data_IF_024788773965
#
_entry.id   IF_024788773965
#
_cell.length_a   1.000
_cell.length_b   1.000
_cell.length_c   1.000
_cell.angle_alpha   90.00
_cell.angle_beta   90.00
_cell.angle_gamma   90.00
#
_symmetry.space_group_name_H-M   'P 1'
#
loop_
_entity.id
_entity.type
_entity.pdbx_description
1 polymer ?
#
# COMPACT_ATOMS: atom_id res chain seq x y z
N UNK A 1 -3.01 -3.45 -0.56
CA UNK A 1 -1.49 -2.96 -0.63
C UNK A 1 -0.89 -3.11 0.45
N UNK A 2 0.69 -4.09 0.24
CA UNK A 2 1.27 -3.77 0.88
C UNK A 2 2.99 -3.84 0.25
N UNK A 3 3.86 -3.42 1.31
CA UNK A 3 5.09 -3.59 0.80
C UNK A 3 5.95 -4.61 1.81
N UNK A 4 6.92 -5.70 1.58
CA UNK A 4 6.98 -6.82 1.70
C UNK A 4 8.46 -6.53 1.91
N UNK A 5 8.82 -7.09 2.81
CA UNK A 5 10.20 -7.00 3.12
C UNK A 5 10.81 -8.87 2.85
N UNK A 6 11.92 -8.72 2.04
CA UNK A 6 12.25 -10.46 1.52
C UNK A 6 14.08 -10.60 1.56
N UNK A 7 14.22 -11.65 2.20
CA UNK A 7 15.84 -11.67 2.01
C UNK A 7 16.46 -11.72 0.44
N UNK A 8 17.18 -11.48 0.23
CA UNK A 8 17.92 -11.16 -1.16
C UNK A 8 18.30 -12.94 -1.51
N UNK A 9 18.86 -13.55 -0.54
CA UNK A 9 19.41 -14.86 -0.91
C UNK A 9 17.54 -15.87 -1.15
N UNK A 10 16.60 -15.44 -0.93
CA UNK A 10 15.16 -16.13 -1.12
C UNK A 10 14.45 -15.32 -2.28
N UNK A 11 15.04 -14.07 -2.69
CA UNK A 11 14.45 -13.27 -3.73
C UNK A 11 13.73 -14.20 -5.23
N UNK A 12 14.60 -14.97 -5.72
CA UNK A 12 14.46 -15.77 -6.70
C UNK A 12 12.83 -16.67 -6.78
N UNK A 13 12.79 -16.52 -5.46
CA UNK A 13 11.22 -17.63 -5.12
C UNK A 13 10.46 -16.90 -4.67
N UNK A 14 10.76 -15.20 -5.10
CA UNK A 14 9.56 -14.13 -4.35
C UNK A 14 7.99 -14.51 -4.65
N UNK A 15 7.64 -15.25 -5.74
CA UNK A 15 6.29 -15.55 -6.11
C UNK A 15 5.88 -17.00 -5.24
N UNK A 16 6.98 -17.91 -5.08
CA UNK A 16 6.69 -19.55 -4.20
C UNK A 16 5.50 -19.24 -3.55
N UNK A 17 4.97 -19.71 -3.35
CA UNK A 17 3.82 -20.48 -2.33
C UNK A 17 4.36 -21.36 -1.16
N UNK A 18 5.17 -20.87 -0.32
CA UNK A 18 6.33 -21.97 0.38
C UNK A 18 5.08 -22.35 1.79
N UNK A 19 3.84 -22.37 2.21
CA UNK A 19 3.58 -22.54 3.23
C UNK A 19 3.06 -24.37 2.94
N UNK A 20 3.73 -24.94 1.65
CA UNK A 20 3.71 -26.74 2.01
C UNK A 20 4.59 -26.66 1.28
N UNK A 21 5.37 -26.69 0.97
CA UNK A 21 6.57 -26.82 0.14
C UNK A 21 7.25 -28.10 1.06
N UNK A 22 6.92 -28.26 2.27
CA UNK A 22 7.74 -29.83 2.63
C UNK A 22 7.11 -30.46 2.48
N UNK A 23 5.71 -30.91 1.41
CA UNK A 23 5.05 -31.55 1.13
C UNK A 23 5.66 -31.99 -0.71
N UNK A 24 5.06 -30.55 -1.41
CA UNK A 24 4.96 -30.70 -2.64
C UNK A 24 6.99 -30.35 -3.32
N UNK A 25 8.03 -29.81 -2.89
CA UNK A 25 9.26 -29.66 -3.34
C UNK A 25 10.12 -29.90 -1.84
N UNK A 26 10.64 -30.87 -0.65
CA UNK A 26 11.04 -30.87 0.06
C UNK A 26 12.38 -30.53 -0.06
N UNK A 27 13.15 -30.44 -1.09
CA UNK A 27 14.62 -29.81 -1.50
C UNK A 27 14.60 -28.50 -1.47
N UNK A 28 13.58 -28.01 -1.89
CA UNK A 28 13.54 -25.98 -2.15
C UNK A 28 13.24 -25.61 -0.75
N UNK A 29 12.11 -26.16 0.31
CA UNK A 29 11.77 -26.07 1.30
C UNK A 29 13.14 -26.42 2.03
N UNK A 30 14.22 -27.01 2.43
CA UNK A 30 15.66 -27.04 3.23
C UNK A 30 16.15 -25.72 2.90
N UNK A 31 16.20 -25.24 1.42
CA UNK A 31 17.17 -24.21 1.28
C UNK A 31 16.44 -23.26 1.23
N UNK A 32 14.78 -22.98 1.42
CA UNK A 32 14.60 -21.73 1.47
C UNK A 32 14.38 -21.28 3.25
N UNK A 33 14.66 -22.93 4.08
CA UNK A 33 13.99 -22.71 5.70
C UNK A 33 14.53 -21.73 6.58
N UNK A 34 16.15 -21.28 6.05
CA UNK A 34 16.86 -20.22 6.88
C UNK A 34 15.97 -18.57 7.07
N UNK A 35 14.97 -18.93 5.46
CA UNK A 35 14.36 -17.31 5.50
C UNK A 35 13.25 -17.33 5.70
N UNK A 36 12.55 -18.47 6.19
CA UNK A 36 11.05 -18.44 6.40
C UNK A 36 10.78 -18.02 7.89
N UNK A 37 9.73 -17.68 8.10
CA UNK A 37 9.01 -17.14 9.30
C UNK A 37 7.48 -17.22 9.38
N UNK A 38 7.16 -17.05 10.25
CA UNK A 38 5.77 -17.30 10.66
C UNK A 38 4.74 -15.91 10.15
N UNK A 39 3.57 -15.83 9.26
CA UNK A 39 3.16 -15.06 9.07
C UNK A 39 2.46 -14.69 10.67
N UNK A 40 1.97 -12.93 10.05
CA UNK A 40 1.66 -12.11 11.49
C UNK A 40 0.33 -12.80 12.22
N UNK A 41 -0.13 -13.72 11.56
CA UNK A 41 -1.25 -14.87 12.53
C UNK A 41 -0.81 -16.29 12.95
N UNK A 42 1.02 -16.15 12.52
CA UNK A 42 1.41 -17.59 13.27
C UNK A 42 0.82 -18.33 12.54
N UNK A 43 -0.03 -18.66 11.12
CA UNK A 43 -0.89 -19.68 10.70
C UNK A 43 0.30 -20.96 9.95
N UNK A 44 1.15 -20.08 9.28
CA UNK A 44 1.55 -20.32 7.78
C UNK A 44 3.05 -19.86 7.68
N UNK A 45 3.56 -20.55 7.15
CA UNK A 45 5.10 -19.91 6.82
C UNK A 45 5.18 -19.15 5.78
N UNK A 46 6.13 -18.10 5.71
CA UNK A 46 6.49 -17.64 4.58
C UNK A 46 7.79 -16.89 4.25
N UNK A 47 8.44 -16.39 2.87
CA UNK A 47 9.82 -15.54 3.44
C UNK A 47 9.45 -14.41 3.36
N UNK A 48 8.19 -13.73 2.95
CA UNK A 48 7.96 -12.07 3.09
C UNK A 48 7.75 -11.18 4.85
N UNK A 49 7.81 -10.53 4.98
CA UNK A 49 7.29 -9.72 6.22
C UNK A 49 6.62 -8.52 6.14
N UNK A 50 5.70 -8.26 6.40
CA UNK A 50 4.81 -7.26 5.84
C UNK A 50 5.72 -5.80 6.62
N UNK A 51 5.96 -4.93 6.10
CA UNK A 51 6.70 -3.57 6.63
C UNK A 51 5.48 -2.59 6.10
N UNK A 52 4.86 -2.98 5.14
CA UNK A 52 3.92 -1.35 5.45
C UNK A 52 2.67 -2.07 4.48
N UNK A 53 1.54 -1.32 5.01
CA UNK A 53 0.02 -1.46 4.79
C UNK A 53 -0.71 -0.48 4.44
N UNK A 54 -1.99 -0.83 3.17
CA UNK A 54 -2.70 0.18 3.06
C UNK A 54 -4.14 -0.21 2.53
N UNK A 55 -4.62 0.32 3.37
CA UNK A 55 -6.45 -0.27 3.15
C UNK A 55 -7.27 0.67 2.01
N UNK A 56 -6.94 0.79 0.72
CA UNK A 56 -7.89 1.36 -0.47
C UNK A 56 -7.09 2.51 -0.52
N UNK A 57 -6.54 3.11 -0.30
CA UNK A 57 -5.11 3.95 -0.44
C UNK A 57 -4.96 4.95 -2.24
N UNK A 58 -6.27 4.85 -2.67
CA UNK A 58 -5.66 4.92 -4.39
C UNK A 58 -5.40 5.54 -5.12
N UNK A 59 -5.06 6.70 -4.48
CA UNK A 59 -3.25 7.73 -4.77
C UNK A 59 -2.59 7.22 -4.74
N UNK A 60 -2.15 6.46 -3.48
CA UNK A 60 -0.76 5.73 -3.21
C UNK A 60 -0.67 4.83 -4.33
N UNK A 61 -1.74 3.60 -4.31
CA UNK A 61 -1.50 2.20 -5.34
C UNK A 61 -1.06 2.98 -6.95
N UNK A 62 -1.70 4.05 -7.25
CA UNK A 62 -1.69 4.53 -8.49
C UNK A 62 0.11 5.53 -8.71
N UNK A 63 0.58 6.01 -7.48
CA UNK A 63 1.96 6.01 -7.60
C UNK A 63 2.78 4.97 -7.95
N UNK A 64 2.42 3.84 -7.08
CA UNK A 64 3.42 2.73 -7.24
C UNK A 64 2.94 2.20 -8.83
N UNK A 65 1.34 2.34 -9.16
CA UNK A 65 1.37 1.57 -10.75
C UNK A 65 2.53 2.12 -11.93
N UNK A 66 2.66 3.82 -11.59
CA UNK A 66 3.07 4.63 -12.73
C UNK A 66 4.61 4.94 -12.39
N UNK A 67 5.25 4.63 -11.19
CA UNK A 67 6.68 4.78 -10.72
C UNK A 67 7.49 3.41 -10.37
N UNK A 68 6.44 2.34 -10.14
CA UNK A 68 7.21 1.04 -9.93
C UNK A 68 6.73 0.02 -10.44
N UNK A 69 5.27 -0.03 -11.19
CA UNK A 69 4.95 -0.59 -11.89
C UNK A 69 5.26 -0.68 -13.86
N UNK A 70 5.30 0.39 -14.22
CA UNK A 70 5.62 0.59 -15.14
C UNK A 70 4.08 1.05 -16.18
N UNK A 71 3.27 1.33 -15.08
CA UNK A 71 2.32 1.49 -16.05
C UNK A 71 1.27 0.39 -15.62
N UNK A 72 1.59 -0.48 -15.46
CA UNK A 72 0.94 -1.95 -15.59
C UNK A 72 0.15 -2.29 -14.06
N UNK A 73 -1.27 -2.33 -14.07
CA UNK A 73 -1.90 -2.94 -12.83
C UNK A 73 -2.06 -3.83 -12.35
N UNK A 74 -1.45 -4.80 -12.33
CA UNK A 74 -1.88 -6.57 -11.67
C UNK A 74 -1.27 -6.64 -10.40
N UNK A 75 -1.78 -7.85 -9.96
CA UNK A 75 -1.38 -8.06 -8.78
C UNK A 75 0.16 -8.65 -8.64
N UNK A 76 0.77 -8.50 -9.18
CA UNK A 76 2.51 -9.00 -9.63
C UNK A 76 3.60 -8.46 -8.28
N UNK A 77 4.34 -9.21 -7.37
CA UNK A 77 5.39 -8.16 -6.79
C UNK A 77 6.45 -7.84 -7.57
N UNK A 78 6.43 -6.11 -7.32
CA UNK A 78 7.84 -5.15 -7.86
C UNK A 78 8.63 -4.40 -6.85
N UNK A 79 9.62 -4.52 -7.41
CA UNK A 79 11.15 -4.31 -6.44
C UNK A 79 11.07 -2.79 -6.21
N UNK A 80 11.09 -2.73 -5.52
CA UNK A 80 11.02 -0.95 -4.92
C UNK A 80 12.49 -0.50 -4.41
N UNK A 81 12.77 0.44 -5.40
CA UNK A 81 14.37 0.80 -4.38
C UNK A 81 14.01 2.08 -3.64
N UNK A 82 15.39 2.14 -2.97
CA UNK A 82 15.47 3.12 -1.87
C UNK A 82 15.31 4.58 -2.09
N UNK A 83 15.77 5.12 -3.42
CA UNK A 83 14.86 6.37 -4.42
C UNK A 83 13.50 6.30 -4.62
N UNK A 84 12.88 5.13 -4.92
CA UNK A 84 11.73 5.34 -5.23
C UNK A 84 10.75 5.93 -3.88
N UNK A 85 11.67 5.17 -3.08
CA UNK A 85 10.66 5.75 -1.36
C UNK A 85 10.70 6.52 -0.49
N UNK A 86 12.07 7.28 -1.21
CA UNK A 86 12.54 8.42 -1.53
C UNK A 86 11.78 9.67 -1.44
N UNK A 87 11.45 9.32 -2.91
CA UNK A 87 10.70 9.67 -3.83
C UNK A 87 9.04 10.28 -3.39
N UNK A 88 8.80 9.11 -2.89
CA UNK A 88 7.30 9.08 -2.50
C UNK A 88 7.00 9.76 -1.25
N UNK A 89 8.22 9.51 -0.27
CA UNK A 89 8.05 10.34 0.99
C UNK A 89 7.90 11.73 0.47
N UNK A 90 8.66 12.46 -0.19
CA UNK A 90 9.21 13.53 -0.13
C UNK A 90 7.73 14.15 -1.32
N UNK A 91 6.90 13.54 -2.23
CA UNK A 91 5.74 13.74 -1.95
C UNK A 91 4.16 14.09 -1.27
N UNK A 92 4.64 12.71 -0.49
CA UNK A 92 3.69 12.93 0.47
C UNK A 92 3.50 13.99 1.46
N UNK A 93 5.13 14.29 1.79
CA UNK A 93 5.22 15.32 2.50
C UNK A 93 4.86 17.04 2.04
N UNK A 94 4.89 16.98 0.41
CA UNK A 94 4.75 18.52 -0.33
C UNK A 94 3.16 18.22 -0.22
N UNK A 95 2.55 17.04 -0.21
CA UNK A 95 0.94 17.06 -0.10
C UNK A 95 -0.13 17.16 1.45
N UNK A 96 0.93 16.63 2.50
CA UNK A 96 0.45 17.14 3.59
C UNK A 96 1.00 18.29 3.95
N UNK A 97 1.88 19.07 4.18
CA UNK A 97 2.20 20.67 4.05
C UNK A 97 1.22 21.70 3.31
N UNK A 98 0.52 21.03 2.21
CA UNK A 98 -1.06 22.09 1.33
C UNK A 98 -2.19 21.50 1.81
N UNK A 99 -2.11 20.39 2.86
CA UNK A 99 -3.47 20.10 3.62
C UNK A 99 -3.83 20.84 4.83
N UNK A 100 -5.55 21.91 4.43
CA UNK A 100 -6.03 22.16 5.36
C UNK A 100 -7.38 21.72 5.19
N UNK A 101 -7.74 20.89 6.68
CA UNK A 101 -9.77 20.63 6.67
C UNK A 101 -10.25 21.42 7.24
N UNK A 102 -11.52 21.92 6.73
CA UNK A 102 -12.62 21.91 7.55
C UNK A 102 -13.83 21.30 7.52
N UNK A 103 -14.23 21.22 8.66
CA UNK A 103 -15.83 20.68 9.11
C UNK A 103 -16.60 21.03 7.37
N UNK A 104 -17.06 19.90 6.85
CA UNK A 104 -18.01 19.34 5.61
C UNK A 104 -18.76 18.40 6.06
N UNK A 105 -19.18 17.57 4.64
CA UNK A 105 -20.11 16.35 4.31
C UNK A 105 -19.56 15.58 3.23
N UNK A 106 -19.20 14.66 3.11
CA UNK A 106 -19.22 13.61 2.54
C UNK A 106 -19.68 12.22 2.68
N UNK A 107 -19.91 11.94 1.11
CA UNK A 107 -20.17 10.83 0.30
C UNK A 107 -20.16 9.54 0.68
N UNK A 108 -20.56 8.58 1.69
CA UNK A 108 -20.07 7.06 2.61
C UNK A 108 -20.86 6.21 2.08
N UNK A 109 -20.68 6.21 0.56
CA UNK A 109 -21.58 4.62 -0.16
C UNK A 109 -23.31 5.44 -0.40
N UNK A 110 -23.95 4.17 -0.44
CA UNK A 110 -25.45 4.16 -0.29
C UNK A 110 -26.18 3.55 0.85
N UNK A 111 -27.34 3.92 1.39
CA UNK A 111 -27.93 3.47 2.01
C UNK A 111 -29.57 2.80 1.39
N UNK A 112 -29.62 2.04 2.00
CA UNK A 112 -31.51 2.08 0.94
C UNK A 112 -32.40 2.73 2.76
N UNK A 113 -32.89 3.58 1.65
CA UNK A 113 -34.66 4.23 2.00
C UNK A 113 -35.70 4.23 1.64
N UNK A 114 -36.88 3.16 2.61
CA UNK A 114 -37.62 2.68 1.93
C UNK A 114 -37.72 2.13 0.13
N UNK A 115 -36.93 1.36 0.26
CA UNK A 115 -36.44 0.47 -1.03
C UNK A 115 -35.80 1.21 -1.85
N UNK A 116 -35.34 2.55 -1.46
CA UNK A 116 -34.54 3.33 -2.93
C UNK A 116 -33.34 3.69 -2.36
N UNK A 117 -32.28 3.28 -3.02
CA UNK A 117 -30.94 3.64 -2.60
C UNK A 117 -30.65 5.04 -3.17
N UNK A 118 -30.13 5.50 -1.61
CA UNK A 118 -29.40 7.02 -1.57
C UNK A 118 -28.42 7.36 -1.43
N UNK A 119 -27.64 8.14 -1.92
CA UNK A 119 -26.24 8.55 -0.73
C UNK A 119 -26.42 8.78 0.73
N UNK A 120 -25.23 7.98 1.28
CA UNK A 120 -25.09 8.08 2.41
C UNK A 120 -24.24 9.14 2.65
N UNK A 121 -25.01 10.19 3.35
CA UNK A 121 -24.02 11.72 3.39
C UNK A 121 -23.91 11.72 4.79
N UNK A 122 -22.43 11.72 5.50
CA UNK A 122 -21.99 12.28 6.84
C UNK A 122 -21.22 13.05 6.28
N UNK A 123 -21.30 13.82 8.44
CA UNK A 123 -20.54 14.78 9.05
C UNK A 123 -18.63 14.26 8.59
N UNK A 124 -18.18 15.16 8.12
CA UNK A 124 -16.87 14.82 8.01
C UNK A 124 -15.85 15.93 7.09
N UNK A 125 -14.51 15.83 7.71
CA UNK A 125 -13.51 17.13 7.01
C UNK A 125 -13.33 16.72 5.58
N UNK A 126 -13.40 18.08 4.99
CA UNK A 126 -12.70 18.18 3.77
C UNK A 126 -11.28 19.09 3.53
N UNK A 127 -10.84 19.07 2.08
CA UNK A 127 -9.90 19.68 1.88
C UNK A 127 -10.07 21.16 1.35
N UNK A 128 -9.75 21.85 2.12
CA UNK A 128 -9.99 23.38 1.61
C UNK A 128 -9.67 23.75 0.29
N UNK A 129 -8.59 23.09 -0.23
CA UNK A 129 -8.00 23.07 -1.86
C UNK A 129 -7.42 21.87 -1.82
N UNK A 130 -7.39 21.58 -3.12
CA UNK A 130 -7.22 20.12 -3.38
C UNK A 130 -6.14 20.22 -4.35
N UNK A 131 -5.31 21.13 -5.21
CA UNK A 131 -4.65 21.74 -6.42
C UNK A 131 -3.52 20.54 -6.10
N UNK A 132 -2.51 21.05 -5.15
CA UNK A 132 -1.21 20.22 -4.70
C UNK A 132 -1.90 18.79 -4.91
N UNK A 133 -2.72 18.16 -4.28
CA UNK A 133 -2.86 16.95 -4.06
C UNK A 133 -3.42 16.18 -5.20
N UNK A 134 -3.94 17.13 -6.19
CA UNK A 134 -4.62 16.83 -7.52
C UNK A 134 -3.12 16.32 -8.51
N UNK A 135 -2.47 17.72 -8.26
CA UNK A 135 -1.03 17.57 -8.96
C UNK A 135 -0.52 16.40 -8.98
N UNK A 136 -0.05 16.04 -7.79
CA UNK A 136 1.43 15.24 -7.60
C UNK A 136 0.67 13.74 -6.99
N UNK A 137 0.02 13.70 -6.38
CA UNK A 137 -0.87 11.92 -5.99
C UNK A 137 -2.69 12.56 -5.80
N UNK A 138 -2.88 12.49 -7.38
CA UNK A 138 -4.06 12.24 -7.74
C UNK A 138 -5.07 11.11 -7.48
N UNK A 139 -5.72 11.26 -6.96
CA UNK A 139 -7.32 9.49 -6.97
C UNK A 139 -7.41 9.35 -7.99
N UNK A 140 -7.48 7.76 -7.82
CA UNK A 140 -7.94 7.12 -9.15
C UNK A 140 -8.92 6.18 -8.93
N UNK A 141 -9.96 5.73 -10.11
CA UNK A 141 -11.15 5.32 -9.56
C UNK A 141 -10.75 3.65 -10.00
N UNK A 142 -11.67 2.95 -9.35
CA UNK A 142 -11.52 1.74 -9.51
C UNK A 142 -12.38 1.16 -8.45
N UNK A 143 -12.74 -0.66 -8.79
CA UNK A 143 -13.62 -1.20 -8.83
C UNK A 143 -13.73 -1.42 -6.83
N UNK A 144 -12.84 -1.97 -6.36
CA UNK A 144 -11.96 -1.90 -5.08
C UNK A 144 -11.41 -0.92 -4.42
N UNK A 145 -10.82 0.47 -5.09
CA UNK A 145 -10.53 1.34 -4.08
C UNK A 145 -11.56 2.13 -3.74
N UNK A 146 -11.27 2.90 -2.76
CA UNK A 146 -11.60 3.74 -1.84
C UNK A 146 -12.65 4.68 -2.84
N UNK A 147 -12.71 6.02 -1.70
CA UNK A 147 -13.53 7.43 -2.09
C UNK A 147 -12.52 8.01 -3.55
N UNK A 148 -12.73 8.34 -4.28
CA UNK A 148 -11.91 9.73 -4.89
C UNK A 148 -11.84 10.62 -4.49
N UNK A 149 -12.42 11.59 -3.22
CA UNK A 149 -12.81 12.51 -2.76
C UNK A 149 -11.30 13.23 -1.85
N UNK A 150 -11.59 14.55 -1.94
CA UNK A 150 -9.96 14.85 -1.24
C UNK A 150 -11.13 15.41 0.18
N UNK A 151 -10.50 14.39 1.11
CA UNK A 151 -11.65 14.71 2.37
C UNK A 151 -10.03 13.74 3.57
N UNK A 152 -11.09 13.67 4.75
CA UNK A 152 -9.93 13.61 6.01
C UNK A 152 -9.31 12.12 5.85
N UNK A 153 -10.22 11.56 4.89
CA UNK A 153 -9.47 9.74 4.84
C UNK A 153 -8.51 9.51 3.88
N UNK A 154 -8.57 10.82 2.19
CA UNK A 154 -7.25 10.92 1.83
C UNK A 154 -6.33 11.38 2.59
N UNK A 155 -6.52 12.79 3.58
CA UNK A 155 -5.26 13.17 4.58
C UNK A 155 -4.96 11.94 5.73
N UNK A 156 -5.54 11.08 6.09
CA UNK A 156 -4.92 9.88 6.73
C UNK A 156 -4.07 9.04 6.03
N UNK A 157 -4.61 8.84 5.24
CA UNK A 157 -3.32 7.90 3.86
C UNK A 157 -2.59 8.36 3.89
N UNK A 158 -2.15 9.92 3.68
CA UNK A 158 -1.01 10.39 3.62
C UNK A 158 -0.39 10.41 4.70
N UNK A 159 -0.63 10.70 6.14
CA UNK A 159 -0.36 10.45 7.53
C UNK A 159 0.39 9.31 7.53
N UNK A 160 -0.19 7.94 7.19
CA UNK A 160 0.08 6.83 7.73
C UNK A 160 1.01 6.71 6.30
N UNK A 161 0.88 7.10 4.90
CA UNK A 161 1.80 6.85 4.41
C UNK A 161 3.51 7.27 4.89
N UNK A 162 3.50 8.70 5.26
CA UNK A 162 4.84 9.39 6.03
C UNK A 162 5.64 8.40 6.36
N UNK A 163 4.73 7.95 7.88
CA UNK A 163 4.82 7.07 8.99
C UNK A 163 5.89 5.94 8.39
N UNK A 164 4.91 5.12 7.74
CA UNK A 164 5.60 3.58 6.54
C UNK A 164 6.84 4.20 6.03
N UNK A 165 7.15 5.06 5.24
CA UNK A 165 8.16 5.16 4.69
C UNK A 165 9.10 5.80 5.45
N UNK A 166 9.24 6.70 6.51
CA UNK A 166 10.53 7.50 7.42
C UNK A 166 10.94 6.25 7.96
N UNK A 167 9.67 5.00 8.91
CA UNK A 167 9.89 3.56 9.28
C UNK A 167 11.13 2.74 8.52
N UNK A 168 10.77 2.74 7.06
CA UNK A 168 11.58 1.99 6.43
C UNK A 168 12.47 3.00 6.10
N UNK A 169 12.89 4.10 5.83
CA UNK A 169 14.22 4.65 5.46
C UNK A 169 15.05 4.56 7.31
N UNK A 170 14.74 4.07 7.89
CA UNK A 170 15.23 4.39 9.27
C UNK A 170 15.77 2.98 9.70
N UNK A 171 14.84 1.81 9.54
CA UNK A 171 15.01 0.88 9.93
C UNK A 171 15.15 -0.30 8.79
N UNK A 172 15.29 -0.12 7.40
CA UNK A 172 15.20 -1.05 6.60
C UNK A 172 16.71 -1.39 5.73
N UNK A 173 17.36 -2.51 5.97
CA UNK A 173 18.76 -2.79 5.36
C UNK A 173 18.44 -3.40 4.26
N UNK A 174 19.09 -2.37 3.43
CA UNK A 174 18.85 -2.60 1.40
C UNK A 174 20.01 -3.12 1.08
N UNK A 175 21.00 -3.93 2.37
CA UNK A 175 22.12 -4.48 1.84
C UNK A 175 21.84 -5.97 1.90
N UNK A 176 20.83 -6.72 2.59
CA UNK A 176 20.41 -7.72 2.94
C UNK A 176 19.16 -8.14 2.41
N UNK A 177 18.35 -7.28 2.12
CA UNK A 177 17.06 -7.46 1.55
C UNK A 177 17.05 -6.37 0.93
N UNK A 178 15.69 -7.14 -0.09
CA UNK A 178 14.78 -6.43 -0.74
C UNK A 178 13.54 -5.64 -0.68
N UNK A 179 12.86 -4.95 -0.99
CA UNK A 179 11.22 -4.01 -0.97
C UNK A 179 10.74 -4.74 -2.19
N UNK A 180 9.77 -5.11 -1.95
CA UNK A 180 8.85 -5.15 -2.58
C UNK A 180 7.31 -4.55 -2.56
N UNK A 181 6.45 -4.59 -3.78
CA UNK A 181 4.86 -3.88 -3.63
C UNK A 181 3.99 -4.96 -4.39
N UNK A 182 3.19 -5.07 -3.76
CA UNK A 182 2.41 -6.00 -4.34
C UNK A 182 0.66 -5.17 -3.65
N UNK A 183 -0.37 -5.71 -4.41
CA UNK A 183 -1.27 -5.06 -3.99
C UNK A 183 -2.43 -6.56 -4.87
N UNK A 184 -3.25 -6.71 -4.17
CA UNK A 184 -4.49 -7.37 -4.16
C UNK A 184 -5.98 -6.76 -4.25
N UNK A 185 -6.84 -6.77 -5.67
CA UNK A 185 -8.30 -6.17 -5.57
C UNK A 185 -9.18 -7.18 -6.40
#
# INVERSE_FOLDING_TARGET
>A
MYLWKINNQALAYKDEDVWNLHETNPALYEKLKPYMKKTKYGNFDTIHEEVGYWRKANQIHNWFVENVQGGVDDCSSYIVSKEQIEELLDVCVQVKESITLIDGEVRNGQISKNGVMVDNIEPAKQLVTTAVAEELLPTCAGFFFGSTDYNQWYAEDIYNTIEILEQILDDFDFENYTLLYSASW
#
